data_IF_067867472924
#
_entry.id   IF_067867472924
#
_cell.length_a   1.000
_cell.length_b   1.000
_cell.length_c   1.000
_cell.angle_alpha   90.00
_cell.angle_beta   90.00
_cell.angle_gamma   90.00
#
_symmetry.space_group_name_H-M   'P 1'
#
loop_
_entity.id
_entity.type
_entity.pdbx_description
1 polymer ?
#
# COMPACT_ATOMS: atom_id res chain seq x y z
N UNK A 1 37.40 -31.10 -14.63
CA UNK A 1 37.08 -29.43 -15.33
C UNK A 1 35.71 -28.65 -14.77
N UNK A 2 34.60 -29.81 -14.87
CA UNK A 2 33.14 -29.35 -14.84
C UNK A 2 33.00 -29.13 -13.07
N UNK A 3 33.69 -29.94 -12.00
CA UNK A 3 33.41 -29.48 -10.89
C UNK A 3 33.73 -27.77 -10.41
N UNK A 4 34.82 -27.67 -11.32
CA UNK A 4 35.44 -25.70 -10.95
C UNK A 4 34.50 -25.24 -11.45
N UNK A 5 33.95 -25.07 -12.72
CA UNK A 5 33.26 -24.08 -13.69
C UNK A 5 32.28 -24.05 -12.17
N UNK A 6 31.35 -24.91 -12.25
CA UNK A 6 30.21 -24.84 -11.18
C UNK A 6 29.96 -24.49 -9.97
N UNK A 7 31.59 -24.33 -8.91
CA UNK A 7 32.08 -23.69 -8.01
C UNK A 7 32.22 -22.08 -8.15
N UNK A 8 32.97 -22.03 -9.59
CA UNK A 8 32.99 -20.17 -9.66
C UNK A 8 31.21 -19.39 -10.33
N UNK A 9 30.51 -20.36 -10.49
CA UNK A 9 29.24 -20.08 -10.93
C UNK A 9 28.63 -19.50 -9.75
N UNK A 10 28.76 -21.03 -8.48
CA UNK A 10 28.19 -20.64 -7.51
C UNK A 10 28.84 -19.00 -6.43
N UNK A 11 30.01 -19.00 -6.61
CA UNK A 11 30.83 -18.13 -5.83
C UNK A 11 30.30 -16.69 -6.78
N UNK A 12 29.80 -16.84 -7.87
CA UNK A 12 29.36 -15.54 -8.62
C UNK A 12 27.96 -15.22 -8.06
N UNK A 13 26.95 -15.91 -8.02
CA UNK A 13 25.78 -15.69 -7.77
C UNK A 13 25.77 -15.28 -5.95
N UNK A 14 26.33 -15.88 -5.15
CA UNK A 14 26.43 -15.68 -4.32
C UNK A 14 26.95 -14.44 -3.59
N UNK A 15 27.80 -14.13 -4.39
CA UNK A 15 28.80 -12.66 -4.06
C UNK A 15 27.70 -11.72 -5.12
N UNK A 16 26.36 -11.78 -6.04
CA UNK A 16 25.79 -10.92 -6.38
C UNK A 16 24.13 -10.52 -5.76
N UNK A 17 23.89 -11.82 -4.66
CA UNK A 17 22.86 -11.81 -3.75
C UNK A 17 23.38 -11.35 -3.06
N UNK A 18 24.55 -11.04 -2.41
CA UNK A 18 25.34 -10.76 -1.13
C UNK A 18 25.55 -8.78 -1.59
N UNK A 19 26.07 -8.22 -2.60
CA UNK A 19 26.17 -7.11 -2.60
C UNK A 19 24.13 -6.63 -3.40
N UNK A 20 23.58 -7.12 -3.74
CA UNK A 20 22.36 -6.59 -3.96
C UNK A 20 21.77 -6.20 -2.93
N UNK A 21 21.77 -7.45 -1.48
CA UNK A 21 21.03 -7.43 -0.52
C UNK A 21 22.13 -5.82 0.53
N UNK A 22 23.11 -5.37 0.24
CA UNK A 22 23.72 -4.69 0.81
C UNK A 22 23.63 -3.59 0.16
N UNK A 23 23.11 -3.38 -1.19
CA UNK A 23 22.28 -2.33 -1.53
C UNK A 23 20.85 -1.79 -1.52
N UNK A 24 20.34 -2.97 -1.31
CA UNK A 24 18.70 -2.74 -0.81
C UNK A 24 18.86 -2.78 0.78
N UNK A 25 19.78 -3.18 1.39
CA UNK A 25 19.73 -2.64 2.80
C UNK A 25 19.93 -1.03 3.20
N UNK A 26 21.19 -1.27 2.23
CA UNK A 26 21.30 1.09 1.92
C UNK A 26 20.27 1.61 1.84
N UNK A 27 19.58 1.34 1.04
CA UNK A 27 18.88 2.17 -0.03
C UNK A 27 17.26 2.13 1.55
N UNK A 28 17.12 1.23 2.12
CA UNK A 28 15.96 1.04 3.38
C UNK A 28 16.23 2.33 4.32
N UNK A 29 17.99 1.86 4.84
CA UNK A 29 18.27 3.03 6.13
C UNK A 29 18.24 4.37 5.16
N UNK A 30 18.95 4.45 4.20
CA UNK A 30 18.15 6.03 3.34
C UNK A 30 17.30 6.56 3.68
N UNK A 31 16.28 5.44 2.99
CA UNK A 31 14.54 5.76 3.30
C UNK A 31 14.42 6.04 4.46
N UNK A 32 14.54 5.65 5.46
CA UNK A 32 14.33 5.35 6.75
C UNK A 32 15.06 6.90 7.79
N UNK A 33 16.10 7.48 6.59
CA UNK A 33 16.90 8.65 7.61
C UNK A 33 16.27 9.86 7.13
N UNK A 34 15.29 9.47 5.76
CA UNK A 34 14.46 10.41 4.97
C UNK A 34 13.06 11.02 5.69
N UNK A 35 12.99 9.29 5.99
CA UNK A 35 11.43 9.87 6.77
C UNK A 35 11.01 10.66 8.17
N UNK A 36 12.31 10.12 8.77
CA UNK A 36 12.32 10.40 10.21
C UNK A 36 12.81 12.53 9.74
N UNK A 37 13.74 12.66 9.11
CA UNK A 37 13.96 13.99 9.00
C UNK A 37 12.67 14.93 8.18
N UNK A 38 12.18 14.29 7.38
CA UNK A 38 11.16 15.27 6.96
C UNK A 38 10.09 15.04 8.13
N UNK A 39 9.18 14.28 9.01
CA UNK A 39 8.67 14.79 10.37
C UNK A 39 9.22 15.50 11.22
N UNK A 40 10.44 15.61 11.45
CA UNK A 40 11.15 16.44 12.75
C UNK A 40 10.81 17.93 11.58
N UNK A 41 11.30 18.23 10.57
CA UNK A 41 11.40 19.28 9.37
C UNK A 41 9.85 20.00 9.68
N UNK A 42 8.84 18.80 9.18
CA UNK A 42 7.44 19.26 8.88
C UNK A 42 7.06 19.82 10.54
N UNK A 43 7.08 18.89 11.40
CA UNK A 43 6.78 19.81 12.82
C UNK A 43 7.86 21.07 13.24
N UNK A 44 8.44 21.10 12.60
CA UNK A 44 9.77 22.76 13.32
C UNK A 44 8.50 23.55 12.04
N UNK A 45 8.66 23.31 10.67
CA UNK A 45 8.15 24.15 9.79
C UNK A 45 6.82 24.57 9.22
N UNK A 46 6.13 23.17 9.71
CA UNK A 46 5.02 23.34 9.91
C UNK A 46 4.54 22.92 7.90
N UNK A 47 2.78 23.57 7.62
CA UNK A 47 2.65 22.92 6.32
C UNK A 47 3.34 23.68 5.53
N UNK A 48 3.12 24.78 5.48
CA UNK A 48 4.10 26.02 4.84
C UNK A 48 5.47 26.00 4.52
N UNK A 49 6.29 25.58 5.15
CA UNK A 49 7.68 25.16 4.79
C UNK A 49 8.10 24.17 3.77
N UNK A 50 6.48 22.88 3.59
CA UNK A 50 6.76 22.22 2.90
C UNK A 50 6.17 22.93 1.15
N UNK A 51 6.33 23.47 1.04
CA UNK A 51 6.22 24.25 -0.80
C UNK A 51 7.04 23.00 -1.79
N UNK A 52 6.15 22.12 -2.04
CA UNK A 52 6.87 20.81 -2.65
C UNK A 52 7.54 21.67 -4.62
N UNK A 53 9.14 21.79 -4.07
CA UNK A 53 9.75 21.93 -5.19
C UNK A 53 8.88 20.49 -5.64
N UNK A 54 9.52 20.57 -7.94
CA UNK A 54 8.93 19.76 -8.01
C UNK A 54 8.10 18.27 -8.02
N UNK A 55 7.10 17.75 -8.10
CA UNK A 55 7.03 17.21 -8.17
C UNK A 55 7.52 15.35 -7.94
N UNK A 56 7.89 14.72 -7.15
CA UNK A 56 8.84 13.48 -6.83
C UNK A 56 8.67 12.36 -8.45
N UNK A 57 9.63 11.94 -8.80
CA UNK A 57 9.31 11.26 -9.97
C UNK A 57 8.72 9.88 -9.20
N UNK A 58 7.68 9.31 -10.42
CA UNK A 58 6.56 8.44 -9.92
C UNK A 58 8.13 7.27 -9.79
N UNK A 59 7.21 6.13 -8.58
CA UNK A 59 8.85 5.13 -8.21
C UNK A 59 8.19 3.85 -9.37
N UNK A 60 9.20 3.50 -9.92
CA UNK A 60 9.44 2.29 -10.82
C UNK A 60 9.33 1.07 -10.20
N UNK A 61 7.52 0.47 -10.14
CA UNK A 61 7.43 -0.64 -9.76
C UNK A 61 8.27 -1.90 -10.64
N UNK A 62 8.70 -1.72 -11.50
CA UNK A 62 9.21 -2.86 -12.69
C UNK A 62 10.57 -2.13 -12.64
N UNK A 63 11.30 -1.48 -11.88
CA UNK A 63 12.60 -1.52 -11.54
C UNK A 63 13.28 -2.77 -10.69
N UNK A 64 12.36 -3.11 -10.09
CA UNK A 64 12.67 -4.53 -9.30
C UNK A 64 13.43 -5.58 -9.93
N UNK A 65 14.19 -6.09 -9.93
CA UNK A 65 14.84 -7.41 -10.36
C UNK A 65 13.75 -8.49 -10.65
N UNK A 66 13.99 -9.47 -11.39
CA UNK A 66 12.73 -10.27 -11.82
C UNK A 66 11.80 -11.27 -10.79
N UNK A 67 13.37 -11.87 -10.30
CA UNK A 67 13.31 -12.81 -8.74
C UNK A 67 12.36 -12.12 -7.91
N UNK A 68 12.74 -10.79 -7.51
CA UNK A 68 11.81 -10.17 -6.29
C UNK A 68 10.37 -9.39 -6.84
N UNK A 69 10.37 -9.28 -8.39
CA UNK A 69 8.76 -8.53 -8.75
C UNK A 69 8.25 -9.89 -8.71
N UNK A 70 8.64 -11.45 -8.89
CA UNK A 70 7.54 -12.32 -9.11
C UNK A 70 7.26 -13.40 -7.24
N UNK A 71 8.07 -12.60 -6.39
CA UNK A 71 7.96 -12.67 -5.34
C UNK A 71 6.94 -11.94 -4.61
N UNK A 72 6.67 -10.69 -5.41
CA UNK A 72 5.99 -10.10 -4.80
C UNK A 72 4.31 -10.44 -4.32
N UNK A 73 3.32 -10.67 -3.31
CA UNK A 73 2.21 -10.94 -2.98
C UNK A 73 1.14 -9.95 -4.23
N UNK A 74 0.09 -11.07 -4.60
CA UNK A 74 -0.77 -10.39 -5.09
C UNK A 74 -1.81 -10.56 -4.36
N UNK A 75 -2.97 -9.59 -4.34
CA UNK A 75 -4.24 -9.67 -3.37
C UNK A 75 -5.25 -9.48 -4.45
N UNK A 76 -6.85 -10.30 -4.56
CA UNK A 76 -7.65 -9.04 -5.21
C UNK A 76 -9.01 -9.30 -4.22
N UNK A 77 -9.79 -7.87 -4.94
CA UNK A 77 -10.97 -7.45 -4.59
C UNK A 77 -12.00 -7.86 -5.79
N UNK A 78 -13.20 -8.34 -5.47
CA UNK A 78 -14.53 -8.47 -6.13
C UNK A 78 -15.30 -7.41 -5.31
N UNK A 79 -15.79 -6.61 -6.19
CA UNK A 79 -16.65 -5.32 -5.41
C UNK A 79 -17.65 -5.36 -5.69
N UNK A 80 -18.44 -5.39 -5.24
CA UNK A 80 -19.87 -5.00 -5.22
C UNK A 80 -20.93 -3.41 -5.15
N UNK A 81 -21.69 -2.80 -5.96
CA UNK A 81 -22.56 -1.49 -5.59
C UNK A 81 -23.39 -2.02 -5.65
N UNK A 82 -24.13 -1.72 -3.57
CA UNK A 82 -26.27 -2.71 -3.47
C UNK A 82 -25.84 -3.72 -3.75
N UNK A 83 -25.03 -4.40 -3.81
CA UNK A 83 -24.63 -5.90 -4.11
C UNK A 83 -24.80 -6.71 -5.30
N UNK A 84 -24.82 -5.31 -6.33
CA UNK A 84 -24.40 -5.48 -8.27
C UNK A 84 -22.67 -5.42 -8.12
N UNK A 85 -22.61 -6.91 -8.77
CA UNK A 85 -21.04 -6.65 -9.23
C UNK A 85 -20.98 -5.83 -10.19
N UNK A 86 -19.54 -4.99 -9.50
CA UNK A 86 -19.01 -3.68 -10.22
C UNK A 86 -17.83 -3.80 -10.77
N UNK A 87 -17.09 -5.34 -10.79
CA UNK A 87 -15.74 -5.98 -11.08
C UNK A 87 -14.59 -5.98 -10.16
N UNK A 88 -13.58 -6.86 -10.47
CA UNK A 88 -12.19 -7.02 -10.01
C UNK A 88 -10.95 -6.25 -9.87
N UNK A 89 -10.79 -5.90 -8.53
CA UNK A 89 -9.13 -4.93 -8.59
C UNK A 89 -8.54 -6.32 -8.41
N UNK A 90 -7.19 -6.01 -9.19
CA UNK A 90 -6.13 -6.94 -8.40
C UNK A 90 -5.11 -5.77 -8.06
N UNK A 91 -4.48 -6.25 -6.81
CA UNK A 91 -3.28 -5.43 -6.13
C UNK A 91 -1.97 -6.35 -6.21
N UNK A 92 -0.79 -5.41 -6.53
CA UNK A 92 0.29 -5.96 -6.06
C UNK A 92 1.06 -5.17 -5.04
N UNK A 93 1.86 -5.99 -3.60
CA UNK A 93 2.50 -5.57 -3.19
C UNK A 93 3.65 -5.57 -2.53
N UNK A 94 4.58 -4.17 -2.20
CA UNK A 94 5.83 -3.85 -2.27
C UNK A 94 6.39 -5.07 -0.97
N UNK A 95 6.74 -6.26 -0.76
CA UNK A 95 6.90 -7.00 0.12
C UNK A 95 8.30 -7.28 0.57
N UNK A 96 9.08 -6.49 -0.78
CA UNK A 96 10.42 -6.74 -0.26
C UNK A 96 10.82 -5.52 0.37
N UNK A 97 10.17 -4.15 0.58
CA UNK A 97 10.27 -2.97 0.76
C UNK A 97 9.31 -2.87 1.98
N UNK A 98 7.97 -3.10 2.40
CA UNK A 98 7.34 -3.05 3.24
C UNK A 98 6.31 -4.40 3.99
N UNK A 99 7.18 -5.07 4.19
CA UNK A 99 7.20 -6.51 4.84
C UNK A 99 5.75 -6.59 5.99
N UNK A 100 5.94 -5.58 7.00
CA UNK A 100 4.96 -5.22 7.68
C UNK A 100 3.95 -4.97 7.29
N UNK A 101 3.69 -4.29 6.81
CA UNK A 101 2.53 -3.86 6.15
C UNK A 101 1.63 -4.35 4.92
N UNK A 102 2.59 -5.08 4.03
CA UNK A 102 2.07 -6.32 3.18
C UNK A 102 1.22 -7.11 4.01
N UNK A 103 2.16 -7.72 5.06
CA UNK A 103 1.30 -8.97 5.80
C UNK A 103 0.36 -8.36 6.52
N UNK A 104 0.48 -7.28 6.77
CA UNK A 104 -1.25 -6.96 7.31
C UNK A 104 -2.20 -7.02 6.48
N UNK A 105 -1.80 -6.35 5.12
CA UNK A 105 -2.59 -6.71 4.11
C UNK A 105 -2.94 -7.39 3.89
N UNK A 106 -1.79 -8.58 3.65
CA UNK A 106 -2.55 -9.68 2.87
C UNK A 106 -3.03 -10.37 3.75
N UNK A 107 -3.14 -10.73 5.50
CA UNK A 107 -4.03 -11.29 6.25
C UNK A 107 -5.19 -10.93 5.91
N UNK A 108 -5.73 -9.63 6.16
CA UNK A 108 -6.93 -8.59 6.04
C UNK A 108 -7.53 -9.91 4.82
N UNK A 109 -6.53 -9.79 3.82
CA UNK A 109 -7.46 -9.79 2.33
C UNK A 109 -7.73 -11.80 2.65
N UNK A 110 -7.09 -12.52 3.50
CA UNK A 110 -7.27 -14.00 3.46
C UNK A 110 -7.90 -13.94 4.77
N UNK A 111 -8.58 -15.68 4.80
CA UNK A 111 -9.27 -16.13 5.89
C UNK A 111 -8.64 -16.65 6.73
N UNK A 112 -8.65 -15.87 8.28
CA UNK A 112 -8.33 -16.15 9.40
C UNK A 112 -6.80 -14.90 9.89
N UNK A 113 -7.20 -13.84 9.44
CA UNK A 113 -6.26 -13.01 10.20
C UNK A 113 -6.60 -13.13 12.06
N UNK A 114 -5.25 -13.22 12.48
CA UNK A 114 -5.16 -13.65 13.53
C UNK A 114 -5.67 -12.55 15.18
N UNK A 115 -6.01 -11.27 14.24
CA UNK A 115 -7.11 -10.49 14.73
C UNK A 115 -8.66 -10.72 14.50
N UNK A 116 -9.38 -11.58 13.83
CA UNK A 116 -10.26 -12.28 13.50
C UNK A 116 -11.33 -10.85 13.07
N UNK A 117 -10.48 -10.00 12.38
CA UNK A 117 -11.23 -8.97 11.27
C UNK A 117 -10.54 -9.11 9.82
N UNK A 118 -11.50 -8.86 8.68
CA UNK A 118 -11.06 -8.82 7.96
C UNK A 118 -11.93 -8.02 6.69
N UNK A 119 -11.23 -8.04 5.29
CA UNK A 119 -11.62 -7.50 4.22
C UNK A 119 -13.05 -7.63 4.01
N UNK A 120 -13.22 -9.66 3.67
CA UNK A 120 -14.72 -9.39 3.19
C UNK A 120 -15.79 -9.05 4.01
N UNK A 121 -16.50 -8.50 2.77
CA UNK A 121 -18.33 -7.78 3.56
C UNK A 121 -17.55 -6.45 4.06
N UNK A 122 -16.27 -5.90 4.00
CA UNK A 122 -16.03 -4.71 4.40
C UNK A 122 -16.24 -3.50 3.45
N UNK A 123 -16.92 -2.21 3.70
CA UNK A 123 -16.48 -0.97 3.05
C UNK A 123 -14.99 -0.82 2.01
N UNK A 124 -15.37 -1.09 0.96
CA UNK A 124 -14.08 -0.14 -0.72
C UNK A 124 -14.21 1.52 -0.24
N UNK A 125 -15.54 2.03 -0.25
CA UNK A 125 -15.38 3.26 -0.84
C UNK A 125 -16.00 4.18 0.42
N UNK A 126 -15.67 4.08 1.67
CA UNK A 126 -16.35 4.62 2.85
C UNK A 126 -16.71 6.32 2.61
N UNK A 127 -15.25 6.83 1.57
CA UNK A 127 -15.13 7.71 1.21
C UNK A 127 -14.81 8.18 0.24
N UNK A 128 -15.13 8.71 -0.88
CA UNK A 128 -14.46 9.32 -2.38
C UNK A 128 -13.70 10.65 -1.96
N UNK A 129 -12.70 10.56 -1.31
CA UNK A 129 -11.42 11.90 -1.12
C UNK A 129 -11.25 12.94 -2.67
N UNK A 130 -11.55 14.15 -2.85
CA UNK A 130 -11.74 14.43 -3.94
C UNK A 130 -9.63 15.10 -4.17
N UNK A 131 -9.42 14.37 -5.41
CA UNK A 131 -8.11 14.52 -5.39
C UNK A 131 -6.91 13.27 -5.29
N UNK A 132 -7.70 12.61 -4.39
CA UNK A 132 -6.91 11.31 -3.62
C UNK A 132 -7.25 9.99 -4.65
N UNK A 133 -8.71 9.69 -3.99
CA UNK A 133 -9.23 8.47 -4.51
C UNK A 133 -10.39 8.07 -3.42
N UNK A 134 -10.14 6.91 -3.49
CA UNK A 134 -11.24 5.79 -2.54
C UNK A 134 -10.33 5.46 -1.07
N UNK A 135 -11.35 5.83 0.28
CA UNK A 135 -10.73 5.88 1.33
C UNK A 135 -11.72 4.20 1.66
N UNK A 136 -10.92 3.17 2.01
CA UNK A 136 -11.70 1.74 2.29
C UNK A 136 -11.04 1.34 3.40
N UNK A 137 -11.37 -0.08 3.52
CA UNK A 137 -10.79 -1.17 4.53
C UNK A 137 -11.75 -0.78 5.57
N UNK A 138 -12.95 -0.25 5.64
CA UNK A 138 -13.11 -0.08 7.46
C UNK A 138 -13.91 -2.05 8.06
N UNK A 139 -13.23 -1.89 8.88
CA UNK A 139 -13.74 -3.26 9.27
C UNK A 139 -14.68 -3.60 10.65
N UNK A 140 -15.33 -4.41 10.79
CA UNK A 140 -15.94 -4.39 12.20
C UNK A 140 -15.49 -4.43 13.09
N UNK A 141 -14.57 -3.64 13.48
CA UNK A 141 -13.95 -3.25 14.55
C UNK A 141 -14.10 -1.77 15.19
N UNK A 142 -13.97 -1.46 16.52
CA UNK A 142 -14.30 -0.65 17.26
C UNK A 142 -13.40 0.68 16.49
N UNK A 143 -14.28 1.48 16.14
CA UNK A 143 -13.70 2.88 15.27
C UNK A 143 -13.16 2.13 13.78
N UNK A 144 -13.93 1.24 13.20
CA UNK A 144 -13.57 0.59 11.92
C UNK A 144 -12.36 0.29 11.34
N UNK A 145 -11.47 0.03 12.31
CA UNK A 145 -10.09 0.35 11.70
C UNK A 145 -9.54 -0.59 12.43
N UNK A 146 -8.78 -2.17 12.20
CA UNK A 146 -7.85 -2.95 13.48
C UNK A 146 -6.92 -3.72 12.18
N UNK A 147 -5.70 -3.71 13.20
CA UNK A 147 -4.98 -4.42 12.38
C UNK A 147 -5.30 -5.79 11.89
N UNK A 148 -4.30 -6.40 11.32
CA UNK A 148 -4.29 -7.96 11.26
C UNK A 148 -4.02 -8.45 12.57
N UNK A 149 -2.77 -8.40 13.26
CA UNK A 149 -2.21 -8.73 14.12
C UNK A 149 -3.38 -8.88 15.22
N UNK A 150 -2.77 -10.15 16.11
CA UNK A 150 -3.33 -10.05 17.22
C UNK A 150 -3.16 -8.92 18.33
N UNK A 151 -4.31 -8.49 18.98
CA UNK A 151 -3.65 -8.10 19.92
C UNK A 151 -3.29 -6.17 20.00
N UNK A 152 -3.01 -5.97 18.24
CA UNK A 152 -2.28 -4.57 18.02
C UNK A 152 -3.32 -4.02 17.41
N UNK A 153 -3.98 -3.13 17.61
CA UNK A 153 -5.30 -2.42 17.14
C UNK A 153 -4.65 -1.81 15.89
N UNK A 154 -3.30 -1.03 16.27
CA UNK A 154 -2.17 0.07 15.43
C UNK A 154 -1.04 -0.68 15.19
N UNK A 155 -0.42 -0.64 13.64
CA UNK A 155 0.91 -1.04 14.18
C UNK A 155 1.87 1.14 13.30
N UNK A 156 3.23 0.69 13.47
CA UNK A 156 3.66 1.51 12.96
C UNK A 156 4.11 1.94 11.57
N UNK A 157 4.56 3.43 11.60
CA UNK A 157 5.05 3.58 9.90
C UNK A 157 6.02 2.85 9.47
N UNK A 158 6.23 1.80 8.48
CA UNK A 158 7.18 1.00 7.84
C UNK A 158 7.97 1.93 7.65
N UNK A 159 8.07 2.70 6.48
CA UNK A 159 8.37 3.71 5.61
C UNK A 159 7.85 4.21 4.63
N UNK A 160 8.48 5.60 4.27
CA UNK A 160 7.80 6.32 2.58
C UNK A 160 8.50 6.45 1.69
N UNK A 161 9.00 4.84 1.32
CA UNK A 161 9.65 4.81 0.33
C UNK A 161 8.89 5.04 -1.42
N UNK A 162 7.57 5.29 -1.53
CA UNK A 162 6.66 5.46 -2.36
C UNK A 162 6.36 6.70 -2.30
N UNK A 163 6.75 7.61 -3.24
CA UNK A 163 5.50 8.62 -3.35
C UNK A 163 4.41 8.69 -4.02
N UNK A 164 3.65 9.31 -3.80
CA UNK A 164 1.70 9.68 -4.32
C UNK A 164 2.09 10.41 -5.30
N UNK A 165 3.14 9.68 -6.60
CA UNK A 165 3.49 10.48 -7.78
C UNK A 165 2.16 10.22 -8.77
N UNK A 166 1.77 9.38 -8.60
CA UNK A 166 0.72 8.84 -9.84
C UNK A 166 -0.93 7.90 -9.26
N UNK A 167 -1.87 7.78 -10.29
CA UNK A 167 -2.97 7.45 -9.97
C UNK A 167 -2.60 5.98 -9.63
N UNK A 168 -3.60 4.84 -8.98
CA UNK A 168 -3.43 3.66 -8.73
C UNK A 168 -2.63 2.82 -7.62
N UNK A 169 -1.80 3.84 -6.77
CA UNK A 169 -1.13 3.11 -5.58
C UNK A 169 -2.20 2.73 -4.20
N UNK A 170 -1.48 1.75 -4.07
CA UNK A 170 -2.19 1.46 -2.39
C UNK A 170 -1.58 1.99 -1.06
N UNK A 171 -2.56 2.84 -0.64
CA UNK A 171 -1.73 3.24 0.59
C UNK A 171 -1.87 3.41 1.85
N UNK A 172 -1.61 3.18 3.50
CA UNK A 172 -2.08 3.00 4.36
C UNK A 172 -3.16 4.52 4.61
N UNK A 173 -4.09 4.14 5.61
CA UNK A 173 -4.93 5.58 5.74
C UNK A 173 -4.64 5.22 7.66
N UNK A 174 -4.34 6.52 8.03
CA UNK A 174 -3.50 6.66 9.22
C UNK A 174 -4.97 7.88 10.43
N UNK A 175 -4.79 8.01 11.37
CA UNK A 175 -5.03 9.16 12.38
C UNK A 175 -3.67 9.67 13.21
N UNK A 176 -2.36 9.76 11.85
CA UNK A 176 -1.80 10.15 13.02
C UNK A 176 -0.08 8.91 12.79
N UNK A 177 1.05 9.88 13.16
CA UNK A 177 2.14 9.11 13.11
C UNK A 177 1.82 7.45 13.76
N UNK A 178 2.34 6.09 13.10
CA UNK A 178 2.36 5.23 13.90
C UNK A 178 0.87 4.38 14.16
N UNK A 179 -0.04 5.23 13.21
CA UNK A 179 -1.54 4.66 13.78
C UNK A 179 -2.26 3.67 12.13
N UNK A 180 -1.15 2.88 11.90
CA UNK A 180 -1.70 2.08 10.83
C UNK A 180 -2.54 1.13 11.23
N UNK A 181 -3.41 0.79 10.34
CA UNK A 181 -4.30 -0.36 10.78
C UNK A 181 -5.22 -1.20 9.97
N UNK A 182 -6.47 -1.14 9.58
CA UNK A 182 -7.06 -2.11 8.09
C UNK A 182 -6.95 -0.92 7.08
N UNK A 183 -7.76 0.50 7.48
CA UNK A 183 -7.81 1.26 6.17
C UNK A 183 -6.96 1.40 5.39
N UNK A 184 -7.32 1.94 4.20
CA UNK A 184 -6.50 2.62 2.89
C UNK A 184 -7.18 3.18 2.02
N UNK A 185 -6.07 3.74 0.70
CA UNK A 185 -6.77 4.37 -0.06
C UNK A 185 -6.31 3.92 -1.58
N UNK A 186 -7.26 3.76 -2.16
CA UNK A 186 -6.97 3.25 -3.57
C UNK A 186 -6.98 4.61 -4.67
N UNK A 187 -5.48 5.23 -4.78
CA UNK A 187 -5.36 6.67 -5.22
C UNK A 187 -5.97 6.82 -6.89
N UNK A 188 -6.96 7.41 -7.22
CA UNK A 188 -7.33 8.03 -8.64
C UNK A 188 -6.52 9.20 -9.56
N UNK A 189 -5.68 9.60 -8.08
CA UNK A 189 -4.61 11.34 -8.88
C UNK A 189 -3.43 10.91 -8.13
N UNK A 190 -2.49 11.65 -8.47
CA UNK A 190 -1.31 11.79 -7.65
C UNK A 190 -1.52 12.69 -6.43
N UNK A 191 -1.03 11.98 -5.50
CA UNK A 191 -1.46 13.21 -4.05
C UNK A 191 0.02 13.12 -3.11
N UNK A 192 0.40 14.44 -3.78
CA UNK A 192 1.99 14.61 -2.89
C UNK A 192 2.06 14.89 -1.56
N UNK A 193 0.49 15.44 -1.62
CA UNK A 193 0.48 16.07 0.14
C UNK A 193 0.47 14.84 1.30
N UNK A 194 0.51 13.56 0.53
CA UNK A 194 0.80 12.04 1.49
C UNK A 194 1.98 11.59 1.69
N UNK A 195 2.80 12.33 0.74
CA UNK A 195 4.07 11.51 1.37
C UNK A 195 4.71 12.20 2.58
N UNK A 196 5.10 10.58 3.17
CA UNK A 196 5.70 11.30 4.71
C UNK A 196 4.71 10.94 5.85
N UNK A 197 3.65 10.66 5.18
CA UNK A 197 2.56 11.00 5.75
C UNK A 197 1.71 9.37 6.34
N UNK A 198 1.32 8.73 4.77
CA UNK A 198 0.83 7.81 4.55
C UNK A 198 1.41 6.60 3.79
N UNK A 199 1.88 5.77 4.60
CA UNK A 199 2.73 4.60 3.92
C UNK A 199 1.60 4.18 2.62
N UNK A 200 2.74 4.06 1.42
CA UNK A 200 2.41 3.47 -0.18
C UNK A 200 2.90 2.11 0.02
N UNK A 201 2.50 1.17 -0.29
CA UNK A 201 3.05 -0.07 0.19
C UNK A 201 2.37 -1.38 -0.84
N UNK A 202 2.15 -0.37 -1.86
CA UNK A 202 1.22 -1.33 -3.30
C UNK A 202 0.79 -0.88 -4.73
N UNK A 203 0.27 -1.00 -5.34
CA UNK A 203 -0.21 -0.44 -6.93
C UNK A 203 -1.57 -1.40 -7.02
N UNK A 204 -2.54 -0.85 -7.44
CA UNK A 204 -3.22 -1.68 -8.51
C UNK A 204 -2.84 -1.91 -9.77
N UNK A 205 -2.64 -3.16 -9.75
CA UNK A 205 -2.25 -4.16 -10.99
C UNK A 205 -2.99 -4.80 -11.92
N UNK A 206 -4.26 -4.65 -11.83
CA UNK A 206 -5.61 -5.00 -12.51
C UNK A 206 -6.74 -3.98 -11.84
N UNK A 207 -7.68 -3.71 -13.36
CA UNK A 207 -8.99 -3.05 -12.37
C UNK A 207 -9.09 -1.59 -11.93
N UNK A 208 -7.65 -0.73 -12.23
CA UNK A 208 -7.52 0.65 -12.23
C UNK A 208 -9.13 1.21 -12.55
N UNK A 209 -9.49 0.87 -13.92
CA UNK A 209 -10.31 1.45 -14.23
C UNK A 209 -11.82 1.07 -13.72
N UNK A 210 -12.45 0.08 -12.62
CA UNK A 210 -12.58 0.29 -11.88
C UNK A 210 -12.98 1.10 -10.50
N UNK A 211 -11.85 0.98 -9.77
CA UNK A 211 -11.29 2.20 -8.78
C UNK A 211 -11.55 3.74 -9.75
N UNK A 212 -11.40 3.89 -10.85
CA UNK A 212 -12.27 5.22 -11.32
C UNK A 212 -13.32 5.71 -11.53
N UNK A 213 -14.00 4.37 -12.00
CA UNK A 213 -15.76 4.36 -12.14
C UNK A 213 -16.18 4.89 -10.80
N UNK A 214 -16.15 4.14 -10.15
CA UNK A 214 -16.51 4.31 -8.65
C UNK A 214 -16.06 5.48 -7.83
N UNK A 215 -14.60 6.48 -8.25
CA UNK A 215 -14.60 7.57 -7.60
C UNK A 215 -15.32 8.59 -8.30
N UNK A 216 -15.42 8.61 -9.45
CA UNK A 216 -16.24 9.37 -10.23
C UNK A 216 -17.63 9.67 -10.16
N UNK A 217 -18.09 8.01 -10.18
CA UNK A 217 -19.66 8.18 -10.56
C UNK A 217 -20.36 8.11 -8.31
N UNK A 218 -19.28 7.70 -7.88
CA UNK A 218 -20.18 7.64 -5.85
C UNK A 218 -19.63 9.17 -5.47
N UNK A 219 -18.85 10.12 -6.30
CA UNK A 219 -18.79 11.45 -6.09
C UNK A 219 -19.73 11.98 -5.35
N UNK A 220 -19.88 12.67 -4.18
CA UNK A 220 -20.92 13.22 -3.45
C UNK A 220 -19.87 14.76 -3.07
N UNK A 221 -20.60 15.71 -3.04
CA UNK A 221 -20.10 16.98 -2.07
C UNK A 221 -19.68 16.82 -1.09
N UNK A 222 -19.88 15.85 0.22
CA UNK A 222 -19.64 15.00 1.16
C UNK A 222 -18.09 14.33 1.09
N UNK A 223 -17.98 13.84 -0.27
CA UNK A 223 -16.92 12.58 -0.05
C UNK A 223 -17.76 11.68 0.18
N UNK A 224 -19.25 11.43 0.85
CA UNK A 224 -19.66 9.93 1.39
C UNK A 224 -20.63 9.67 0.06
N UNK A 225 -20.13 8.41 -0.29
CA UNK A 225 -20.97 7.56 -1.26
C UNK A 225 -22.52 7.56 -0.36
N UNK A 226 -23.89 7.78 -1.29
CA UNK A 226 -25.33 7.10 -1.22
C UNK A 226 -25.00 5.52 -1.08
N UNK A 227 -24.74 5.08 -1.98
CA UNK A 227 -24.32 3.20 -2.49
C UNK A 227 -23.75 3.23 -1.52
N UNK A 228 -24.39 1.71 -0.99
CA UNK A 228 -23.18 0.89 -0.06
C UNK A 228 -22.14 0.10 -1.39
N UNK A 229 -20.97 0.53 -1.12
CA UNK A 229 -19.40 -0.04 -1.95
C UNK A 229 -18.82 -0.78 -1.27
N UNK A 230 -18.85 -2.50 -1.23
CA UNK A 230 -18.63 -3.60 -0.23
C UNK A 230 -17.77 -4.28 -1.41
N UNK A 231 -16.63 -4.91 -0.51
CA UNK A 231 -15.87 -5.77 -0.89
C UNK A 231 -16.30 -6.86 -0.76
N UNK A 232 -16.81 -7.67 -1.96
CA UNK A 232 -17.98 -8.80 -2.07
C UNK A 232 -17.32 -10.11 -1.52
N UNK A 233 -15.98 -10.11 -2.00
CA UNK A 233 -14.97 -11.26 -1.73
C UNK A 233 -13.07 -10.68 -1.91
N UNK A 234 -12.82 -11.64 -1.23
CA UNK A 234 -11.37 -11.29 -1.28
C UNK A 234 -10.54 -12.59 -1.20
N UNK A 235 -9.11 -11.96 -1.84
CA UNK A 235 -7.89 -13.14 -1.39
C UNK A 235 -6.92 -13.13 -1.59
N UNK A 236 -5.61 -14.02 -1.64
CA UNK A 236 -4.47 -13.58 -2.36
C UNK A 236 -4.25 -14.47 -3.21
N UNK A 237 -3.80 -14.24 -4.37
CA UNK A 237 -3.28 -14.92 -6.07
C UNK A 237 -2.36 -15.95 -6.11
#
# INVERSE_FOLDING_TARGET
MAATFAAAVRGAARGARSARAATFAAAQRAASTHSRGWYEKYRREGPEGFRVGTAPAPFDFDAAPAEVAAARSRCFFDVAVDGEAAGRIELELLDELLPETCENFRLLCGDGAPSGFGYAGANLARRVVKGVGLLGGVVDAPGGSHSAFAGRRVFADEGFFVPHAEPGLLSMANAGVDTNGSQFYLTTAAAPHMDGRCVAFGRVAAGLDVVQTLADTLYTQRGVPVENVEIAACGTL
#
